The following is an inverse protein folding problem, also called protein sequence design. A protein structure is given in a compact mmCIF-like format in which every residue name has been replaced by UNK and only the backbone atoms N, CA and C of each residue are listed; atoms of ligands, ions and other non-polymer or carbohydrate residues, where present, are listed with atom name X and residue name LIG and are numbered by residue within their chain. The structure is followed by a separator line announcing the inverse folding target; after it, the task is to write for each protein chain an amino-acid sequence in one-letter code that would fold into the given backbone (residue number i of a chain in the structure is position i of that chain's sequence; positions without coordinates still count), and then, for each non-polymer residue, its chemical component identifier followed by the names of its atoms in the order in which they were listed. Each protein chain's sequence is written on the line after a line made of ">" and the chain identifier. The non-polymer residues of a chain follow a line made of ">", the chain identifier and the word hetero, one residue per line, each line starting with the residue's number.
data_IF_899270269676
#
_entry.id   IF_899270269676
#
_cell.length_a   1.000
_cell.length_b   1.000
_cell.length_c   1.000
_cell.angle_alpha   90.00
_cell.angle_beta   90.00
_cell.angle_gamma   90.00
#
_symmetry.space_group_name_H-M   'P 1'
#
loop_
_entity.id
_entity.type
_entity.pdbx_description
1 polymer ?
#
# COMPACT_ATOMS: atom_id res chain seq x y z
N UNK A 1 -12.83 7.37 -24.20
CA UNK A 1 -13.54 6.26 -22.93
C UNK A 1 -13.19 5.72 -21.66
N UNK A 2 -13.43 6.25 -20.46
CA UNK A 2 -13.74 5.87 -18.97
C UNK A 2 -13.77 4.46 -19.33
N UNK A 3 -12.36 3.93 -18.49
CA UNK A 3 -12.62 1.97 -18.66
C UNK A 3 -12.99 1.89 -16.90
N UNK A 4 -13.75 1.64 -16.76
CA UNK A 4 -14.44 1.34 -15.65
C UNK A 4 -14.06 0.16 -14.97
N UNK A 5 -13.29 0.08 -13.72
CA UNK A 5 -12.89 -1.43 -13.21
C UNK A 5 -14.68 -2.18 -12.73
N UNK A 6 -15.12 -3.16 -13.18
CA UNK A 6 -16.31 -3.57 -12.92
C UNK A 6 -15.93 -4.84 -13.15
N UNK A 7 -16.24 -6.19 -12.10
CA UNK A 7 -16.56 -7.23 -11.66
C UNK A 7 -15.22 -8.17 -11.65
N UNK A 8 -14.41 -6.99 -10.51
CA UNK A 8 -12.82 -7.40 -10.19
C UNK A 8 -12.56 -7.68 -9.06
N UNK A 9 -11.59 -9.10 -8.83
CA UNK A 9 -10.97 -8.86 -7.40
C UNK A 9 -10.25 -8.39 -6.78
N UNK A 10 -10.00 -7.31 -5.71
CA UNK A 10 -9.09 -5.85 -5.84
C UNK A 10 -8.83 -6.40 -4.50
N UNK A 11 -7.65 -6.01 -3.96
CA UNK A 11 -7.31 -6.41 -3.16
C UNK A 11 -6.71 -4.52 -2.72
N UNK A 12 -7.32 -4.44 -1.00
CA UNK A 12 -7.03 -2.88 -0.61
C UNK A 12 -6.15 -2.88 0.31
N UNK A 13 -4.78 -2.51 0.76
CA UNK A 13 -4.49 -2.46 2.29
C UNK A 13 -4.20 -1.33 2.49
N UNK A 14 -4.29 -1.30 4.01
CA UNK A 14 -4.41 0.42 4.60
C UNK A 14 -5.84 0.91 4.71
N UNK A 15 -6.84 -0.54 4.12
CA UNK A 15 -7.74 0.25 3.87
C UNK A 15 -8.81 1.01 4.94
N UNK A 16 -8.44 1.23 6.41
CA UNK A 16 -9.48 1.87 7.07
C UNK A 16 -8.48 3.36 7.07
N UNK A 17 -7.66 3.53 6.53
CA UNK A 17 -6.67 4.89 6.37
C UNK A 17 -7.69 5.88 5.53
N UNK A 18 -7.87 7.44 6.06
CA UNK A 18 -8.21 8.31 5.31
C UNK A 18 -8.02 8.13 3.97
N UNK A 19 -6.90 7.85 3.27
CA UNK A 19 -7.07 8.07 1.80
C UNK A 19 -7.59 6.68 1.07
N UNK A 20 -7.66 5.37 1.71
CA UNK A 20 -7.71 4.28 1.56
C UNK A 20 -9.61 3.79 1.59
N UNK A 21 -9.56 4.23 2.50
CA UNK A 21 -11.25 4.17 2.96
C UNK A 21 -12.21 4.49 1.78
N UNK A 22 -12.23 6.14 0.95
CA UNK A 22 -12.93 6.68 0.30
C UNK A 22 -12.59 5.63 -1.17
N UNK A 23 -11.75 4.70 -1.11
CA UNK A 23 -11.38 3.98 -2.51
C UNK A 23 -11.88 2.61 -2.23
N UNK A 24 -11.88 2.23 -1.39
CA UNK A 24 -12.69 1.21 -0.86
C UNK A 24 -14.40 1.55 -1.22
N UNK A 25 -14.89 2.51 -0.40
CA UNK A 25 -16.75 2.83 -0.71
C UNK A 25 -16.72 2.85 -2.33
N UNK A 26 -16.02 3.80 -3.20
CA UNK A 26 -16.17 3.88 -4.38
C UNK A 26 -15.72 2.19 -5.06
N UNK A 27 -14.69 1.57 -5.03
CA UNK A 27 -14.92 0.54 -5.66
C UNK A 27 -15.53 -0.75 -5.23
N UNK A 28 -15.84 -0.78 -3.91
CA UNK A 28 -16.87 -1.93 -3.44
C UNK A 28 -18.38 -2.24 -3.71
N UNK A 29 -18.71 -1.05 -4.62
CA UNK A 29 -19.95 -0.74 -5.60
C UNK A 29 -19.98 -1.68 -6.65
N UNK A 30 -19.20 -2.05 -7.04
CA UNK A 30 -18.89 -2.58 -8.42
C UNK A 30 -18.08 -3.96 -8.61
N UNK A 31 -17.16 -3.85 -7.51
CA UNK A 31 -16.26 -4.93 -7.90
C UNK A 31 -16.24 -5.34 -6.10
N UNK A 32 -15.43 -7.14 -6.44
CA UNK A 32 -15.25 -7.59 -5.14
C UNK A 32 -14.20 -7.43 -4.20
N UNK A 33 -14.33 -6.42 -3.30
CA UNK A 33 -13.21 -5.87 -2.63
C UNK A 33 -12.81 -6.68 -1.06
N UNK A 34 -11.36 -6.99 -1.31
CA UNK A 34 -10.89 -7.19 0.24
C UNK A 34 -10.05 -6.54 0.62
N UNK A 35 -10.52 -5.66 1.54
CA UNK A 35 -10.31 -4.49 2.53
C UNK A 35 -9.73 -5.40 4.08
N UNK A 36 -8.08 -4.71 3.46
CA UNK A 36 -7.13 -5.13 4.48
C UNK A 36 -6.56 -4.44 5.37
N UNK A 37 -6.62 -5.03 6.74
CA UNK A 37 -5.64 -3.91 7.41
C UNK A 37 -5.27 -4.76 8.89
N UNK A 38 -4.77 -4.24 9.96
CA UNK A 38 -4.96 -4.75 11.10
C UNK A 38 -5.98 -4.62 12.02
N UNK A 39 -7.22 -3.91 11.68
CA UNK A 39 -8.35 -3.10 12.73
C UNK A 39 -8.42 -3.71 13.81
N UNK A 40 -7.27 -2.62 14.20
CA UNK A 40 -5.98 -1.92 15.32
C UNK A 40 -7.69 -1.27 16.71
N UNK A 41 -8.25 -0.20 15.52
CA UNK A 41 -9.07 -0.15 16.50
C UNK A 41 -10.64 -0.27 16.44
N UNK A 42 -11.85 -0.97 17.66
CA UNK A 42 -12.97 -0.75 17.69
C UNK A 42 -13.93 -0.31 16.40
N UNK A 43 -14.49 -0.58 15.62
CA UNK A 43 -15.55 -0.79 14.77
C UNK A 43 -14.44 -0.18 13.48
N UNK A 44 -12.98 -0.29 13.45
CA UNK A 44 -12.80 0.21 12.10
C UNK A 44 -13.59 -1.01 11.19
N UNK A 45 -13.33 -2.40 11.35
CA UNK A 45 -13.39 -3.94 10.72
C UNK A 45 -15.07 -3.66 10.32
N UNK A 46 -16.09 -3.29 11.01
CA UNK A 46 -17.24 -2.79 10.81
C UNK A 46 -17.43 -1.47 9.51
N UNK A 47 -16.77 -0.43 9.82
CA UNK A 47 -16.46 0.27 8.67
C UNK A 47 -16.38 -0.66 6.89
N UNK A 48 -15.15 -1.05 7.26
CA UNK A 48 -15.03 -1.30 5.55
C UNK A 48 -16.28 -2.46 5.12
N UNK A 49 -16.78 -3.35 6.28
CA UNK A 49 -18.20 -4.61 6.11
C UNK A 49 -19.01 -3.28 5.23
N UNK A 50 -19.51 -2.29 6.08
CA UNK A 50 -20.77 -1.95 5.47
C UNK A 50 -20.65 -1.37 4.62
N UNK A 51 -19.53 -1.06 4.00
CA UNK A 51 -18.93 -0.10 2.36
C UNK A 51 -19.19 -1.47 1.78
N UNK A 52 -19.39 -2.86 1.86
CA UNK A 52 -19.80 -4.09 1.22
C UNK A 52 -18.54 -4.61 0.57
N UNK A 53 -17.35 -4.08 1.62
CA UNK A 53 -16.02 -5.04 1.07
C UNK A 53 -15.92 -6.20 1.71
N UNK A 54 -15.06 -7.40 1.68
CA UNK A 54 -14.43 -8.34 2.58
C UNK A 54 -13.42 -7.67 3.44
N UNK A 55 -13.46 -7.99 4.74
CA UNK A 55 -12.08 -7.41 6.12
C UNK A 55 -11.45 -8.82 5.75
N UNK A 56 -10.44 -8.45 5.22
CA UNK A 56 -9.02 -9.33 5.92
C UNK A 56 -8.31 -8.83 6.47
N UNK A 57 -8.03 -9.32 8.06
CA UNK A 57 -6.88 -9.29 9.20
C UNK A 57 -5.77 -9.02 8.90
N UNK A 58 -4.52 -8.79 8.60
CA UNK A 58 -3.09 -8.88 8.35
C UNK A 58 -2.37 -7.97 8.73
N UNK A 59 -1.62 -8.01 9.63
CA UNK A 59 -0.02 -7.08 9.92
C UNK A 59 1.09 -7.22 8.81
N UNK A 60 1.80 -6.46 7.72
CA UNK A 60 2.24 -6.80 6.87
C UNK A 60 4.09 -7.05 7.65
N UNK A 61 4.17 -6.95 8.63
CA UNK A 61 5.16 -7.01 9.52
C UNK A 61 5.51 -8.56 9.60
N UNK A 62 4.62 -9.14 10.17
CA UNK A 62 4.70 -10.48 10.47
C UNK A 62 3.62 -11.32 9.98
N UNK A 63 2.71 -11.50 9.37
CA UNK A 63 1.89 -12.49 9.11
C UNK A 63 2.12 -13.23 7.52
N UNK A 64 1.45 -14.48 7.57
CA UNK A 64 2.01 -14.90 6.12
C UNK A 64 0.61 -14.68 5.58
N UNK A 65 1.17 -13.44 4.55
CA UNK A 65 0.08 -13.24 3.45
C UNK A 65 -0.25 -14.29 2.54
N UNK A 66 0.58 -14.93 2.16
CA UNK A 66 -0.05 -16.35 1.36
C UNK A 66 -1.13 -16.96 2.20
N UNK A 67 -1.07 -17.31 3.23
CA UNK A 67 -1.95 -18.06 4.04
C UNK A 67 -3.76 -17.05 3.77
N UNK A 68 -3.29 -15.64 3.92
CA UNK A 68 -4.42 -15.23 4.18
C UNK A 68 -5.27 -14.64 2.91
N UNK A 69 -4.54 -13.98 1.75
CA UNK A 69 -4.81 -13.61 0.80
C UNK A 69 -5.08 -14.42 0.00
N UNK A 70 -6.65 -14.04 -0.77
CA UNK A 70 -7.37 -15.49 -1.92
C UNK A 70 -6.18 -15.45 -3.27
N UNK A 71 -5.83 -16.41 -3.88
CA UNK A 71 -5.28 -16.58 -4.68
C UNK A 71 -5.35 -15.89 -5.99
N UNK A 72 -6.78 -15.78 -6.68
CA UNK A 72 -7.13 -14.88 -7.46
C UNK A 72 -7.45 -13.15 -7.69
N UNK A 73 -6.37 -12.29 -6.86
CA UNK A 73 -6.78 -11.33 -7.00
C UNK A 73 -6.79 -10.23 -8.33
N UNK A 74 -7.07 -9.97 -8.74
CA UNK A 74 -6.57 -9.29 -10.07
C UNK A 74 -5.85 -8.00 -9.60
N UNK A 75 -6.36 -7.39 -8.65
CA UNK A 75 -5.24 -5.97 -8.69
C UNK A 75 -4.93 -5.87 -7.40
N UNK A 76 -4.25 -4.92 -7.39
CA UNK A 76 -3.42 -4.67 -5.59
C UNK A 76 -3.45 -3.19 -5.14
N UNK A 77 -4.14 -2.47 -4.69
CA UNK A 77 -3.83 -1.01 -4.13
C UNK A 77 -3.32 -1.14 -2.97
N UNK A 78 -2.04 -0.86 -2.16
CA UNK A 78 -1.58 -0.79 -1.22
C UNK A 78 -1.07 0.52 -0.99
N UNK A 79 -1.98 0.84 0.64
CA UNK A 79 -2.13 2.04 1.02
C UNK A 79 -1.54 1.90 2.41
N UNK A 80 -1.31 0.59 3.22
CA UNK A 80 -0.41 0.06 4.10
C UNK A 80 0.51 1.10 4.56
N UNK A 81 0.56 1.97 5.73
CA UNK A 81 1.47 2.67 6.02
C UNK A 81 2.00 2.13 7.58
N UNK A 82 3.02 2.31 8.52
CA UNK A 82 3.14 2.64 10.08
C UNK A 82 4.22 3.50 10.12
N UNK A 83 4.03 3.97 11.04
CA UNK A 83 4.68 5.86 11.20
C UNK A 83 4.54 5.64 13.15
N UNK A 84 5.79 4.09 13.56
CA UNK A 84 5.50 4.14 15.06
C UNK A 84 7.18 4.90 15.40
N UNK A 85 7.60 5.02 15.02
CA UNK A 85 9.25 5.67 15.20
C UNK A 85 10.02 4.58 15.56
N UNK A 86 9.86 3.69 15.87
CA UNK A 86 9.81 1.95 15.51
C UNK A 86 11.01 2.04 14.34
N UNK A 87 12.43 1.66 14.15
CA UNK A 87 12.92 1.80 12.50
C UNK A 87 12.68 0.40 12.41
N UNK A 88 12.90 -0.88 12.87
CA UNK A 88 12.82 -2.34 12.88
C UNK A 88 11.36 -2.36 12.37
N UNK A 89 10.64 -2.44 13.22
CA UNK A 89 9.16 -2.34 12.78
C UNK A 89 8.32 -1.99 11.82
N UNK A 90 8.95 -0.18 11.70
CA UNK A 90 8.52 0.25 10.35
C UNK A 90 9.20 -0.15 8.90
N UNK A 91 10.16 -0.39 9.22
CA UNK A 91 11.04 -1.13 8.02
C UNK A 91 10.09 -2.61 7.51
N UNK A 92 9.82 -3.30 8.47
CA UNK A 92 9.71 -4.70 8.25
C UNK A 92 8.26 -4.24 7.55
N UNK A 93 7.44 -3.86 8.33
CA UNK A 93 5.85 -3.57 7.88
C UNK A 93 6.03 -2.66 6.11
N UNK A 94 6.59 -1.57 6.37
CA UNK A 94 6.77 -1.08 5.21
C UNK A 94 7.41 -1.06 4.19
N UNK A 95 8.82 -1.40 4.54
CA UNK A 95 9.77 -1.69 3.42
C UNK A 95 9.79 -3.18 3.22
N UNK A 96 9.78 -4.41 4.00
CA UNK A 96 9.69 -5.96 3.39
C UNK A 96 8.71 -6.25 3.64
N UNK A 97 7.20 -5.71 4.44
CA UNK A 97 5.75 -6.49 4.12
C UNK A 97 5.46 -5.92 2.54
N UNK A 98 6.09 -4.63 1.74
CA UNK A 98 5.49 -4.92 0.35
C UNK A 98 6.39 -5.85 -0.52
N UNK A 99 7.41 -6.06 -0.16
CA UNK A 99 7.72 -7.60 -0.89
C UNK A 99 7.33 -8.53 -0.59
N UNK A 100 6.52 -9.16 0.58
CA UNK A 100 6.02 -10.23 1.06
C UNK A 100 4.81 -9.83 0.15
N UNK A 101 4.12 -8.84 0.54
CA UNK A 101 2.84 -8.68 -0.30
C UNK A 101 2.68 -8.55 -1.98
N UNK A 102 3.89 -8.56 -2.66
CA UNK A 102 3.74 -8.32 -3.96
C UNK A 102 4.60 -10.18 -4.29
N UNK A 103 4.51 -11.01 -3.38
CA UNK A 103 5.29 -12.48 -3.18
C UNK A 103 3.95 -12.94 -3.18
N UNK A 104 2.87 -12.67 -2.21
CA UNK A 104 1.46 -13.26 -2.18
C UNK A 104 0.76 -12.86 -3.26
N UNK A 105 0.72 -12.06 -3.72
CA UNK A 105 -0.10 -11.30 -5.23
C UNK A 105 0.85 -11.22 -6.36
N UNK A 106 1.74 -12.44 -6.91
CA UNK A 106 2.41 -12.45 -8.18
C UNK A 106 2.01 -12.67 -9.35
N UNK A 107 -0.05 -12.98 -8.95
CA UNK A 107 -0.63 -13.58 -10.56
C UNK A 107 -0.99 -11.93 -10.73
N UNK A 108 -1.02 -11.07 -10.29
CA UNK A 108 -1.88 -9.67 -10.39
C UNK A 108 -1.77 -9.63 -11.32
N UNK A 109 -2.81 -8.79 -12.16
CA UNK A 109 -2.64 -8.06 -13.07
C UNK A 109 -2.13 -6.37 -13.40
N UNK A 110 -2.38 -6.04 -12.45
CA UNK A 110 -1.76 -4.94 -11.84
C UNK A 110 -1.26 -4.32 -10.05
N UNK A 111 -0.18 -3.85 -9.98
CA UNK A 111 0.08 -3.10 -8.03
C UNK A 111 0.08 -1.95 -8.43
N UNK A 112 -0.42 -1.14 -7.63
CA UNK A 112 -0.08 0.19 -7.54
C UNK A 112 0.74 0.28 -6.06
N UNK A 113 1.80 0.71 -5.82
CA UNK A 113 2.33 1.18 -4.17
C UNK A 113 1.93 2.50 -4.19
N UNK A 114 1.56 3.37 -3.11
CA UNK A 114 1.09 3.97 -2.77
C UNK A 114 2.45 5.12 -1.74
N UNK A 115 3.23 5.60 -2.57
CA UNK A 115 4.42 6.05 -1.96
C UNK A 115 4.01 7.61 -1.19
N UNK A 116 4.86 8.10 -1.02
CA UNK A 116 4.99 9.76 -0.79
C UNK A 116 5.76 10.93 -1.35
N UNK A 117 4.97 11.59 -1.64
CA UNK A 117 6.27 12.89 -1.91
C UNK A 117 7.23 13.55 -1.00
N UNK A 118 7.43 12.78 0.69
CA UNK A 118 8.30 12.85 1.60
C UNK A 118 9.59 11.94 1.28
N UNK A 119 9.54 10.79 0.45
CA UNK A 119 10.87 10.43 -0.06
C UNK A 119 11.74 11.19 -1.13
N UNK A 120 11.09 12.91 -1.87
CA UNK A 120 12.00 13.67 -2.41
C UNK A 120 13.26 14.35 -0.87
N UNK A 121 14.24 14.80 -1.41
CA UNK A 121 15.21 15.38 -0.75
C UNK A 121 14.55 16.80 -1.05
N UNK A 122 14.87 17.59 -0.04
CA UNK A 122 14.16 18.97 0.31
C UNK A 122 15.03 20.20 -0.63
N UNK A 123 14.28 20.52 -1.47
CA UNK A 123 15.35 21.53 -2.54
C UNK A 123 14.29 22.72 -2.52
N UNK A 124 13.74 23.66 -1.62
CA UNK A 124 12.61 24.88 -1.07
C UNK A 124 11.53 24.79 -2.20
N UNK A 125 11.53 25.51 -3.28
CA UNK A 125 10.03 25.62 -3.82
C UNK A 125 10.12 25.26 -5.31
N UNK A 126 11.05 24.39 -5.59
CA UNK A 126 11.08 24.10 -6.71
C UNK A 126 10.55 22.24 -6.79
N UNK A 127 9.82 22.79 -7.98
CA UNK A 127 9.22 21.44 -8.44
C UNK A 127 9.77 20.11 -8.20
N UNK A 128 9.11 19.01 -8.10
CA UNK A 128 9.81 17.61 -8.04
C UNK A 128 9.46 16.87 -9.37
N UNK A 129 10.31 16.04 -9.63
CA UNK A 129 10.00 15.43 -11.10
C UNK A 129 10.14 14.09 -10.56
N UNK A 130 9.61 13.12 -10.86
CA UNK A 130 9.95 11.43 -10.95
C UNK A 130 11.57 11.23 -10.24
N UNK A 131 12.14 11.46 -10.95
CA UNK A 131 13.65 11.32 -11.14
C UNK A 131 14.38 12.18 -9.85
N UNK A 132 14.00 13.16 -9.35
CA UNK A 132 14.39 14.07 -8.23
C UNK A 132 14.88 13.44 -7.25
N UNK A 133 16.19 13.75 -7.01
CA UNK A 133 16.66 13.48 -5.66
C UNK A 133 16.28 12.64 -4.25
N UNK A 134 16.05 11.61 -4.11
CA UNK A 134 15.73 10.98 -2.86
C UNK A 134 16.74 11.58 -1.24
N UNK A 135 15.68 11.72 -0.28
CA UNK A 135 16.25 11.92 1.00
C UNK A 135 14.99 11.59 2.65
N UNK A 136 15.71 12.35 3.20
CA UNK A 136 14.78 12.40 4.54
C UNK A 136 14.57 13.38 4.89
N UNK A 137 13.31 13.81 4.11
CA UNK A 137 12.91 15.66 4.30
C UNK A 137 11.76 15.47 5.53
N UNK A 138 11.20 14.41 5.84
CA UNK A 138 10.09 14.37 7.03
C UNK A 138 10.89 13.48 8.73
N UNK A 139 12.24 13.83 8.86
CA UNK A 139 13.50 13.50 10.15
C UNK A 139 12.04 13.78 11.09
N UNK A 140 12.15 15.05 11.08
CA UNK A 140 11.88 15.83 12.56
C UNK A 140 10.64 15.08 12.71
N UNK A 141 9.54 15.02 11.89
CA UNK A 141 8.13 15.00 12.13
C UNK A 141 7.86 13.57 12.35
N UNK A 142 8.45 12.81 11.77
CA UNK A 142 8.59 11.62 11.66
C UNK A 142 9.34 10.55 11.23
N UNK A 143 10.28 10.18 11.94
CA UNK A 143 11.88 9.73 11.81
C UNK A 143 12.22 8.65 11.09
N UNK A 144 11.10 7.56 10.87
CA UNK A 144 11.45 6.53 10.09
C UNK A 144 10.83 6.80 8.80
N UNK A 145 9.66 7.60 8.18
CA UNK A 145 8.73 7.46 7.54
C UNK A 145 9.32 7.77 6.09
N UNK A 146 10.31 8.79 5.93
CA UNK A 146 10.61 9.07 4.46
C UNK A 146 11.57 7.74 3.90
N UNK A 147 12.62 7.49 5.28
CA UNK A 147 13.39 6.54 4.87
C UNK A 147 12.54 5.01 4.75
N UNK A 148 11.62 4.54 5.30
CA UNK A 148 10.82 3.26 5.12
C UNK A 148 10.02 3.43 3.75
N UNK A 149 9.66 4.82 3.16
CA UNK A 149 8.51 4.96 2.16
C UNK A 149 9.98 4.50 0.85
N UNK A 150 11.37 5.17 1.00
CA UNK A 150 12.21 4.86 0.15
C UNK A 150 12.93 3.40 -0.18
N UNK A 151 13.04 2.53 1.31
CA UNK A 151 13.26 1.44 1.24
C UNK A 151 12.09 0.33 0.47
N UNK A 152 10.68 0.76 0.86
CA UNK A 152 9.29 0.33 0.20
C UNK A 152 9.47 0.37 -1.52
N UNK A 153 9.75 1.61 -1.97
CA UNK A 153 9.66 1.70 -3.35
C UNK A 153 10.80 1.10 -4.17
N UNK A 154 11.96 0.43 -3.41
CA UNK A 154 13.67 -0.13 -3.87
C UNK A 154 12.84 -1.68 -3.77
N UNK A 155 12.33 -2.06 -2.59
CA UNK A 155 11.71 -3.28 -2.66
C UNK A 155 10.77 -3.90 -3.62
N UNK A 156 9.77 -2.74 -4.19
CA UNK A 156 8.47 -2.87 -4.79
C UNK A 156 9.28 -3.16 -6.25
N UNK A 157 10.19 -2.30 -6.42
CA UNK A 157 10.77 -2.20 -8.12
C UNK A 157 11.43 -3.69 -8.27
N UNK A 158 12.47 -4.22 -7.46
CA UNK A 158 13.14 -5.38 -7.11
C UNK A 158 11.97 -6.65 -7.45
N UNK A 159 11.15 -6.64 -6.38
CA UNK A 159 10.08 -8.12 -6.00
C UNK A 159 9.03 -7.88 -7.37
N UNK A 160 8.90 -6.65 -7.70
CA UNK A 160 8.06 -6.37 -9.08
C UNK A 160 8.33 -7.03 -10.57
N UNK A 161 10.18 -6.87 -10.84
CA UNK A 161 10.67 -7.37 -11.76
C UNK A 161 11.10 -8.81 -11.78
N UNK A 162 11.45 -9.26 -10.60
CA UNK A 162 11.43 -10.81 -10.24
C UNK A 162 10.64 -11.38 -10.44
N UNK A 163 9.68 -11.21 -10.69
CA UNK A 163 8.24 -11.62 -10.38
C UNK A 163 7.28 -11.22 -11.55
N UNK A 164 7.62 -9.93 -12.63
CA UNK A 164 7.11 -9.75 -13.93
C UNK A 164 6.20 -9.42 -13.54
N UNK A 165 5.73 -8.32 -12.24
CA UNK A 165 4.21 -8.06 -11.96
C UNK A 165 4.32 -6.46 -12.46
N UNK A 166 2.99 -6.02 -13.16
CA UNK A 166 3.18 -4.66 -13.74
C UNK A 166 3.03 -3.84 -12.17
N UNK A 167 3.38 -3.02 -11.72
CA UNK A 167 3.82 -2.15 -11.08
C UNK A 167 3.65 -0.28 -11.10
N UNK A 168 3.06 0.09 -10.62
CA UNK A 168 3.00 1.52 -10.32
C UNK A 168 3.35 1.95 -9.17
N UNK A 169 3.84 2.99 -8.97
CA UNK A 169 4.54 3.87 -7.71
C UNK A 169 3.62 5.01 -7.91
N UNK A 170 2.88 5.63 -6.91
CA UNK A 170 2.03 7.04 -6.91
C UNK A 170 2.82 7.35 -5.77
N UNK A 171 3.47 8.27 -5.74
CA UNK A 171 3.70 9.62 -4.53
C UNK A 171 2.75 10.13 -4.49
N UNK A 172 2.18 10.32 -3.48
CA UNK A 172 1.04 11.28 -3.05
C UNK A 172 1.73 12.31 -2.56
N UNK A 173 1.27 13.97 -2.68
CA UNK A 173 1.20 15.30 -2.25
C UNK A 173 0.97 15.05 -0.56
#
# INVERSE_FOLDING_TARGET
>A
MSVELINKKVLITGSTGQVALPVVAALAKHNDVFAMARFSNPGDEEKVLQLGAKSLKADLATDDLSAIIPEDIDYVLNFAVVKTGDFDYDLAANGEGVGRLLVACQSVKAFIHFSSTAVYQYAGSEPRKENSPLGDNHRHMFPTYSISKIAAETVARFTAKQFNIPLTIARLS
#
